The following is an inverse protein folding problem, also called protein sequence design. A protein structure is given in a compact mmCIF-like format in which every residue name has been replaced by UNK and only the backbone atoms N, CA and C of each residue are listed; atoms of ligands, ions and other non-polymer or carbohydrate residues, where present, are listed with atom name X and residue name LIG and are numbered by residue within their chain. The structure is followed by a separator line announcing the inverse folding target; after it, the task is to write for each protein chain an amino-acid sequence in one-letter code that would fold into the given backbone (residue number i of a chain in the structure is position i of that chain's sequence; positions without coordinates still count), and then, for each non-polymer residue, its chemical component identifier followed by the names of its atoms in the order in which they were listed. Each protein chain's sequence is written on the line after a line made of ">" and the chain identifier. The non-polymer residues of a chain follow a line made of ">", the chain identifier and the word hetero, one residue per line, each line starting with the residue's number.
data_IF_606174301565
#
_entry.id   IF_606174301565
#
_cell.length_a   1.000
_cell.length_b   1.000
_cell.length_c   1.000
_cell.angle_alpha   90.00
_cell.angle_beta   90.00
_cell.angle_gamma   90.00
#
_symmetry.space_group_name_H-M   'P 1'
#
loop_
_entity.id
_entity.type
_entity.pdbx_description
1 polymer ?
#
# COMPACT_ATOMS: atom_id res chain seq x y z
N UNK A 1 10.89 45.71 -29.64
CA UNK A 1 10.41 45.57 -28.28
C UNK A 1 10.06 44.01 -27.81
N UNK A 2 11.37 43.82 -26.82
CA UNK A 2 11.10 42.75 -26.07
C UNK A 2 10.10 42.27 -24.97
N UNK A 3 8.66 41.83 -26.33
CA UNK A 3 7.86 41.39 -24.90
C UNK A 3 7.99 40.90 -23.60
N UNK A 4 9.01 39.90 -23.71
CA UNK A 4 9.25 38.71 -22.24
C UNK A 4 10.02 39.53 -21.69
N UNK A 5 10.60 40.61 -21.97
CA UNK A 5 11.53 42.22 -20.51
C UNK A 5 10.30 42.87 -20.05
N UNK A 6 9.19 43.36 -20.82
CA UNK A 6 8.20 43.74 -20.62
C UNK A 6 7.42 43.15 -19.29
N UNK A 7 7.12 41.85 -19.59
CA UNK A 7 6.30 40.89 -18.88
C UNK A 7 6.80 40.63 -17.73
N UNK A 8 7.87 40.75 -17.70
CA UNK A 8 9.18 40.41 -16.32
C UNK A 8 9.04 41.66 -15.56
N UNK A 9 9.12 42.58 -15.82
CA UNK A 9 9.29 44.08 -15.88
C UNK A 9 8.16 44.28 -14.57
N UNK A 10 7.01 44.10 -15.56
CA UNK A 10 5.76 44.08 -14.83
C UNK A 10 5.45 43.24 -13.79
N UNK A 11 5.57 41.42 -14.06
CA UNK A 11 5.44 41.08 -12.63
C UNK A 11 6.83 41.45 -11.49
N UNK A 12 7.70 41.89 -11.45
CA UNK A 12 8.38 42.51 -10.69
C UNK A 12 7.92 43.59 -9.89
N UNK A 13 7.34 44.60 -10.47
CA UNK A 13 6.63 45.93 -10.29
C UNK A 13 5.43 45.44 -9.19
N UNK A 14 4.54 44.10 -9.15
CA UNK A 14 3.67 43.71 -8.31
C UNK A 14 4.17 42.52 -7.94
N UNK A 15 5.52 42.33 -7.42
CA UNK A 15 5.99 40.91 -6.90
C UNK A 15 4.71 40.25 -5.94
N UNK A 16 4.60 40.72 -5.00
CA UNK A 16 3.44 40.55 -3.81
C UNK A 16 2.38 39.48 -5.06
N UNK A 17 1.44 40.27 -6.26
CA UNK A 17 0.08 39.70 -6.16
C UNK A 17 0.58 38.83 -6.95
N UNK A 18 1.57 39.00 -8.17
CA UNK A 18 1.94 37.91 -8.92
C UNK A 18 2.86 36.41 -7.97
N UNK A 19 3.07 36.91 -6.67
CA UNK A 19 3.98 35.98 -5.99
C UNK A 19 2.92 35.04 -5.32
N UNK A 20 1.61 35.92 -4.62
CA UNK A 20 0.56 35.28 -4.06
C UNK A 20 -0.33 34.05 -5.37
N UNK A 21 -0.25 34.85 -6.43
CA UNK A 21 -1.05 34.00 -7.81
C UNK A 21 -0.15 32.92 -7.82
N UNK A 22 0.86 33.27 -8.40
CA UNK A 22 1.72 31.90 -8.73
C UNK A 22 1.93 30.73 -7.67
N UNK A 23 1.72 31.29 -6.31
CA UNK A 23 1.87 30.17 -5.00
C UNK A 23 0.66 29.57 -5.11
N UNK A 24 -1.03 30.68 -5.59
CA UNK A 24 -1.75 29.30 -5.57
C UNK A 24 -1.84 28.37 -6.88
N UNK A 25 -1.14 28.66 -7.72
CA UNK A 25 -1.11 27.97 -8.83
C UNK A 25 -0.32 26.82 -8.45
N UNK A 26 1.44 26.57 -8.19
CA UNK A 26 1.92 25.98 -7.52
C UNK A 26 1.22 25.05 -6.52
N UNK A 27 0.76 25.66 -5.19
CA UNK A 27 0.02 24.69 -4.15
C UNK A 27 -0.68 23.64 -4.65
N UNK A 28 -1.82 23.92 -6.12
CA UNK A 28 -2.40 23.05 -7.19
C UNK A 28 -2.33 22.31 -7.50
N UNK A 29 -1.34 22.72 -8.32
CA UNK A 29 -0.10 21.75 -9.01
C UNK A 29 0.60 20.79 -8.00
N UNK A 30 1.12 21.27 -6.95
CA UNK A 30 1.57 20.11 -5.99
C UNK A 30 1.04 19.28 -5.46
N UNK A 31 -0.25 19.57 -5.00
CA UNK A 31 -1.52 18.80 -4.31
C UNK A 31 -1.87 17.54 -5.79
N UNK A 32 -1.67 18.15 -6.70
CA UNK A 32 -2.47 16.95 -7.77
C UNK A 32 -1.44 16.33 -7.77
N UNK A 33 0.03 16.43 -8.09
CA UNK A 33 1.08 15.71 -8.32
C UNK A 33 1.63 14.86 -7.19
N UNK A 34 1.57 14.95 -5.90
CA UNK A 34 1.49 14.31 -4.61
C UNK A 34 0.32 13.38 -4.88
N UNK A 35 -1.22 13.86 -5.03
CA UNK A 35 -2.06 12.55 -4.73
C UNK A 35 -1.63 11.58 -5.98
N UNK A 36 -1.55 11.88 -7.49
CA UNK A 36 -1.11 11.19 -7.87
C UNK A 36 -0.04 9.67 -8.23
N UNK A 37 1.47 10.43 -7.35
CA UNK A 37 2.36 10.31 -7.19
C UNK A 37 1.95 8.90 -5.85
N UNK A 38 1.27 9.30 -5.24
CA UNK A 38 1.15 8.12 -3.77
C UNK A 38 0.17 7.26 -4.47
N UNK A 39 -1.01 7.55 -5.22
CA UNK A 39 -2.09 6.75 -5.36
C UNK A 39 -1.21 5.37 -6.54
N UNK A 40 -0.70 6.36 -7.39
CA UNK A 40 0.24 5.20 -8.17
C UNK A 40 1.19 4.19 -7.52
N UNK A 41 1.97 5.16 -6.48
CA UNK A 41 2.96 4.49 -5.90
C UNK A 41 2.66 3.39 -4.98
N UNK A 42 1.41 3.55 -4.55
CA UNK A 42 0.61 2.37 -3.23
C UNK A 42 0.16 1.64 -4.24
N UNK A 43 -0.74 1.84 -5.33
CA UNK A 43 -1.12 1.04 -6.23
C UNK A 43 0.10 -0.28 -6.64
N UNK A 44 1.11 0.53 -7.34
CA UNK A 44 1.69 -0.51 -8.04
C UNK A 44 2.61 -1.22 -6.83
N UNK A 45 2.65 -0.72 -5.74
CA UNK A 45 3.57 -1.77 -4.53
C UNK A 45 2.55 -2.97 -4.09
N UNK A 46 1.56 -2.73 -4.03
CA UNK A 46 0.05 -3.55 -3.63
C UNK A 46 0.28 -4.46 -4.87
N UNK A 47 -0.47 -4.28 -6.21
CA UNK A 47 -0.09 -5.16 -7.15
C UNK A 47 1.49 -5.76 -7.23
N UNK A 48 2.54 -5.31 -7.27
CA UNK A 48 3.89 -5.96 -6.90
C UNK A 48 3.80 -6.83 -5.84
N UNK A 49 3.41 -6.79 -4.51
CA UNK A 49 3.13 -8.13 -3.69
C UNK A 49 2.54 -9.08 -4.13
N UNK A 50 1.60 -8.89 -5.07
CA UNK A 50 0.85 -10.12 -5.62
C UNK A 50 1.89 -11.10 -6.28
N UNK A 51 2.61 -10.85 -6.97
CA UNK A 51 3.29 -11.54 -8.19
C UNK A 51 3.99 -12.89 -7.80
N UNK A 52 4.32 -13.02 -6.42
CA UNK A 52 4.69 -14.73 -5.71
C UNK A 52 3.45 -15.30 -5.57
N UNK A 53 2.04 -14.64 -5.49
CA UNK A 53 1.16 -15.23 -4.99
C UNK A 53 -0.08 -15.68 -5.83
N UNK A 54 -0.19 -16.56 -6.78
CA UNK A 54 -1.24 -17.10 -7.66
C UNK A 54 -2.35 -17.42 -7.43
N UNK A 55 -2.59 -18.11 -5.87
CA UNK A 55 -3.90 -18.49 -5.76
C UNK A 55 -3.39 -18.45 -4.04
N UNK A 56 -4.49 -17.84 -3.46
CA UNK A 56 -4.55 -17.99 -1.72
C UNK A 56 -5.55 -18.65 -1.53
N UNK A 57 -5.77 -20.04 -0.51
CA UNK A 57 -6.78 -20.91 -0.03
C UNK A 57 -6.89 -20.62 1.30
N UNK A 58 -7.85 -20.55 1.80
CA UNK A 58 -8.13 -20.50 3.85
C UNK A 58 -9.96 -20.45 3.83
N UNK A 59 -10.17 -20.23 4.88
CA UNK A 59 -11.84 -20.64 5.78
C UNK A 59 -12.24 -19.85 4.64
N UNK A 60 -13.79 -20.53 5.05
CA UNK A 60 -14.79 -19.37 4.09
C UNK A 60 -14.84 -17.90 4.93
N UNK A 61 -15.23 -17.02 4.36
CA UNK A 61 -15.19 -15.31 4.83
C UNK A 61 -14.77 -14.36 3.41
N UNK A 62 -14.15 -13.42 3.67
CA UNK A 62 -14.06 -12.77 3.07
C UNK A 62 -12.84 -12.48 1.91
N UNK A 63 -13.10 -12.88 0.57
CA UNK A 63 -11.64 -12.94 -0.42
C UNK A 63 -10.61 -12.06 0.26
N UNK A 64 -10.89 -10.97 0.11
CA UNK A 64 -9.97 -10.04 0.33
C UNK A 64 -9.60 -9.67 1.49
N UNK A 65 -9.91 -10.10 2.62
CA UNK A 65 -9.51 -10.35 4.12
C UNK A 65 -8.49 -11.38 4.38
N UNK A 66 -8.86 -12.89 3.72
CA UNK A 66 -8.08 -13.49 3.33
C UNK A 66 -6.22 -13.17 2.61
N UNK A 67 -6.83 -12.60 1.69
CA UNK A 67 -5.48 -12.27 0.88
C UNK A 67 -4.84 -10.63 1.28
N UNK A 68 -5.43 -9.84 2.31
CA UNK A 68 -5.11 -9.01 2.93
C UNK A 68 -4.29 -9.44 4.15
N UNK A 69 -4.62 -11.00 4.89
CA UNK A 69 -4.13 -11.31 5.95
C UNK A 69 -2.69 -12.48 5.40
N UNK A 70 -2.99 -12.95 4.54
CA UNK A 70 -1.80 -14.02 3.95
C UNK A 70 -0.50 -13.14 3.13
N UNK A 71 -1.26 -12.72 2.42
CA UNK A 71 -0.21 -12.06 1.42
C UNK A 71 0.36 -10.53 2.05
N UNK A 72 -0.29 -9.82 2.53
CA UNK A 72 0.08 -8.27 3.38
C UNK A 72 0.26 -8.23 4.66
N UNK A 73 0.10 -9.33 5.58
CA UNK A 73 0.38 -9.47 7.28
C UNK A 73 -0.45 -8.62 7.65
N UNK A 74 -1.93 -7.63 6.98
CA UNK A 74 -2.65 -7.39 7.60
C UNK A 74 -4.21 -7.63 7.81
N UNK A 75 -4.51 -7.19 8.70
CA UNK A 75 -6.17 -7.99 9.40
C UNK A 75 -6.25 -8.81 9.81
N UNK A 76 -6.99 -9.98 10.08
CA UNK A 76 -7.09 -11.09 10.89
C UNK A 76 -7.49 -12.07 10.36
N UNK A 77 -6.78 -13.54 10.42
CA UNK A 77 -7.24 -14.21 9.93
C UNK A 77 -9.03 -14.96 10.05
N UNK A 78 -9.57 -15.11 8.73
CA UNK A 78 -11.36 -15.57 8.59
C UNK A 78 -11.33 -16.91 9.32
N UNK A 79 -10.50 -17.57 9.70
CA UNK A 79 -10.51 -19.02 10.33
C UNK A 79 -8.98 -19.65 9.76
N UNK A 80 -9.23 -21.13 10.16
CA UNK A 80 -8.28 -22.10 10.22
C UNK A 80 -8.74 -23.26 9.07
N UNK A 81 -7.99 -23.90 8.17
CA UNK A 81 -8.74 -24.99 7.25
C UNK A 81 -7.57 -26.43 7.22
N UNK A 82 -7.99 -26.96 6.97
CA UNK A 82 -8.26 -28.74 6.81
C UNK A 82 -6.59 -28.93 7.12
N UNK A 83 -5.54 -29.31 7.70
CA UNK A 83 -4.30 -30.07 7.34
C UNK A 83 -4.67 -31.02 6.07
N UNK A 84 -5.14 -31.62 6.01
CA UNK A 84 -5.81 -32.75 5.16
C UNK A 84 -5.55 -31.79 3.45
N UNK A 85 -6.51 -30.97 3.94
CA UNK A 85 -6.78 -29.94 2.27
C UNK A 85 -5.24 -29.48 2.19
N UNK A 86 -4.52 -29.18 2.76
CA UNK A 86 -3.10 -28.96 2.38
C UNK A 86 -2.04 -29.85 1.56
N UNK A 87 -2.29 -31.16 2.37
CA UNK A 87 -1.52 -32.78 1.82
C UNK A 87 -2.01 -32.61 0.43
N UNK A 88 -3.26 -32.46 0.28
CA UNK A 88 -3.78 -32.78 -1.04
C UNK A 88 -3.62 -31.56 -1.84
N UNK A 89 -3.17 -30.73 -2.05
CA UNK A 89 -3.06 -29.76 -2.40
C UNK A 89 -1.75 -29.66 -3.25
N UNK A 90 -1.19 -30.09 -2.05
CA UNK A 90 0.60 -30.43 -1.99
C UNK A 90 1.19 -31.62 -3.41
N UNK A 91 0.05 -32.21 -3.07
CA UNK A 91 -0.20 -33.85 -3.73
C UNK A 91 -0.49 -33.71 -4.98
N UNK A 92 -1.86 -32.63 -5.64
CA UNK A 92 -2.06 -32.31 -6.75
C UNK A 92 -1.62 -31.95 -7.97
N UNK A 93 -1.28 -32.30 -8.82
CA UNK A 93 -0.21 -32.78 -10.35
C UNK A 93 -0.28 -31.15 -10.47
N UNK A 94 -2.03 -30.60 -10.42
CA UNK A 94 -2.34 -29.12 -11.06
C UNK A 94 -0.85 -28.34 -10.05
N UNK A 95 -0.72 -28.32 -9.19
CA UNK A 95 -0.01 -27.31 -7.96
C UNK A 95 1.31 -27.70 -7.72
N UNK A 96 2.36 -26.69 -8.51
CA UNK A 96 3.64 -26.78 -8.29
C UNK A 96 4.09 -26.53 -7.06
N UNK A 97 3.22 -25.76 -5.84
CA UNK A 97 4.16 -25.03 -4.96
C UNK A 97 2.69 -24.87 -3.99
N UNK A 98 2.31 -25.69 -2.92
CA UNK A 98 1.78 -25.24 -1.64
C UNK A 98 2.88 -24.96 -0.55
N UNK A 99 2.05 -23.65 0.11
CA UNK A 99 3.12 -23.33 1.22
C UNK A 99 2.03 -22.89 2.61
N UNK A 100 2.29 -24.34 3.42
CA UNK A 100 1.16 -23.58 4.72
C UNK A 100 1.12 -22.22 5.52
N UNK A 101 0.28 -21.41 5.79
CA UNK A 101 0.82 -20.32 6.85
C UNK A 101 -0.16 -20.57 7.88
N UNK A 102 0.24 -20.38 9.32
CA UNK A 102 -0.24 -20.01 10.47
C UNK A 102 -0.04 -18.87 10.83
N UNK A 103 -0.74 -17.82 11.48
CA UNK A 103 -0.67 -17.05 12.34
C UNK A 103 -1.69 -17.25 13.61
N UNK A 104 -1.80 -16.04 14.41
CA UNK A 104 -1.70 -16.40 15.70
C UNK A 104 -1.43 -14.52 16.65
N UNK A 105 0.03 -14.93 16.51
CA UNK A 105 0.89 -13.74 17.15
C UNK A 105 1.38 -12.68 16.55
N UNK A 106 2.04 -11.78 17.16
CA UNK A 106 2.95 -10.43 16.84
C UNK A 106 3.99 -10.21 18.12
N UNK A 107 4.64 -9.06 17.32
CA UNK A 107 6.33 -8.78 17.98
C UNK A 107 6.26 -7.56 17.45
N UNK A 108 5.83 -6.01 18.65
CA UNK A 108 5.67 -5.08 18.36
C UNK A 108 4.82 -4.41 16.91
N UNK A 109 3.99 -5.16 16.58
CA UNK A 109 3.25 -5.10 15.21
C UNK A 109 3.82 -5.58 14.30
N UNK A 110 4.50 -6.21 14.56
CA UNK A 110 4.99 -7.31 13.39
C UNK A 110 4.24 -8.43 13.57
N UNK A 111 3.48 -8.96 12.42
CA UNK A 111 2.98 -10.75 12.36
C UNK A 111 4.27 -11.69 12.83
N UNK A 112 3.19 -12.15 13.52
CA UNK A 112 4.26 -13.93 12.97
C UNK A 112 3.66 -14.71 12.87
N UNK A 113 4.50 -15.62 11.33
CA UNK A 113 3.86 -16.44 10.72
C UNK A 113 4.76 -17.49 10.85
N UNK A 114 3.55 -18.66 11.22
CA UNK A 114 4.34 -19.79 11.08
C UNK A 114 4.16 -20.74 9.46
N UNK A 115 5.22 -21.22 9.13
CA UNK A 115 5.55 -22.00 7.99
C UNK A 115 6.68 -23.21 7.82
N UNK A 116 6.79 -23.59 6.64
CA UNK A 116 7.54 -24.28 6.25
C UNK A 116 8.94 -23.96 6.14
N UNK A 117 10.40 -24.39 5.91
CA UNK A 117 11.25 -24.53 5.15
C UNK A 117 10.92 -23.90 3.14
N UNK A 118 10.17 -25.03 2.81
CA UNK A 118 9.57 -24.78 1.50
C UNK A 118 8.98 -23.05 0.91
N UNK A 119 8.91 -22.37 2.27
CA UNK A 119 8.91 -21.00 1.27
C UNK A 119 10.27 -20.18 1.73
N UNK A 120 11.39 -20.69 1.99
CA UNK A 120 12.73 -19.79 2.14
C UNK A 120 12.98 -20.99 0.84
N UNK A 121 13.06 -21.84 0.12
CA UNK A 121 13.53 -22.83 -0.50
C UNK A 121 12.99 -22.80 -2.15
N UNK A 122 11.96 -22.47 -2.29
CA UNK A 122 11.10 -22.91 -3.41
C UNK A 122 10.14 -21.48 -3.48
N UNK A 123 9.54 -20.85 -2.30
CA UNK A 123 8.38 -19.82 -2.66
C UNK A 123 9.41 -18.71 -3.87
N UNK A 124 8.50 -18.05 -4.49
CA UNK A 124 9.56 -16.78 -5.64
C UNK A 124 8.17 -15.57 -5.27
N UNK A 125 8.99 -14.55 -4.81
CA UNK A 125 8.04 -13.07 -4.16
C UNK A 125 7.69 -12.38 -5.75
N UNK A 126 8.74 -12.76 -6.52
CA UNK A 126 8.87 -11.95 -7.96
C UNK A 126 9.26 -13.50 -8.88
N UNK A 127 9.28 -13.73 -10.48
CA UNK A 127 9.36 -14.29 -10.68
C UNK A 127 11.27 -14.98 -10.68
N UNK A 128 11.45 -15.80 -10.30
CA UNK A 128 13.04 -15.60 -10.27
C UNK A 128 13.92 -15.25 -9.17
N UNK A 129 12.92 -14.88 -8.13
CA UNK A 129 13.19 -14.28 -7.01
C UNK A 129 12.98 -15.09 -5.65
N UNK A 130 13.48 -15.74 -5.16
CA UNK A 130 12.99 -16.27 -3.75
C UNK A 130 13.68 -14.99 -2.26
N UNK A 131 13.23 -15.85 -1.26
CA UNK A 131 13.58 -14.73 -0.03
C UNK A 131 15.07 -15.09 0.16
N UNK A 132 15.90 -14.78 0.33
CA UNK A 132 17.23 -14.66 0.56
C UNK A 132 17.96 -14.40 1.60
N UNK A 133 18.93 -14.98 2.70
CA UNK A 133 19.29 -14.25 3.84
C UNK A 133 20.25 -13.39 3.28
N UNK A 134 20.56 -12.47 4.43
CA UNK A 134 21.57 -11.32 4.22
C UNK A 134 22.46 -11.94 5.48
N UNK A 135 21.98 -12.80 6.62
CA UNK A 135 23.28 -13.20 8.03
C UNK A 135 21.84 -14.75 8.43
N UNK A 136 22.59 -15.31 8.97
CA UNK A 136 22.13 -16.87 9.92
C UNK A 136 21.97 -17.21 8.74
N UNK A 137 20.86 -18.42 8.94
CA UNK A 137 20.44 -19.29 8.58
C UNK A 137 18.94 -19.69 8.32
N UNK A 138 18.33 -20.59 7.86
CA UNK A 138 16.69 -20.90 7.85
C UNK A 138 16.57 -21.82 9.06
N UNK A 139 15.30 -21.91 9.67
CA UNK A 139 14.88 -23.27 10.17
C UNK A 139 15.29 -24.39 9.64
N UNK A 140 15.09 -25.47 10.21
CA UNK A 140 14.91 -26.85 9.47
C UNK A 140 13.11 -27.06 10.47
N UNK A 141 12.82 -27.23 9.51
CA UNK A 141 11.60 -28.01 8.95
C UNK A 141 10.97 -29.75 9.48
N UNK A 142 10.28 -30.45 10.49
CA UNK A 142 10.61 -31.71 10.25
C UNK A 142 9.04 -31.77 10.08
N UNK A 143 8.20 -32.95 9.49
CA UNK A 143 6.76 -32.62 9.21
C UNK A 143 6.88 -33.82 10.66
N UNK A 144 7.91 -34.98 11.18
CA UNK A 144 6.81 -35.99 12.21
C UNK A 144 7.16 -34.72 13.56
N UNK A 145 8.08 -33.55 13.45
CA UNK A 145 7.38 -33.02 14.60
C UNK A 145 6.61 -32.23 14.86
N UNK A 146 5.74 -31.43 13.75
CA UNK A 146 4.60 -30.88 13.36
C UNK A 146 3.42 -32.06 13.83
N UNK A 147 3.77 -33.26 13.15
CA UNK A 147 2.33 -34.22 13.80
C UNK A 147 2.39 -35.06 15.30
N UNK A 148 3.71 -34.93 15.92
CA UNK A 148 3.52 -34.43 17.27
C UNK A 148 2.84 -32.74 17.86
N UNK A 149 2.99 -32.13 17.19
CA UNK A 149 2.41 -30.89 17.77
C UNK A 149 1.29 -30.90 17.43
N UNK A 150 0.94 -31.12 16.52
CA UNK A 150 -0.65 -31.06 16.31
C UNK A 150 -1.49 -32.28 16.95
N UNK A 151 -0.82 -33.16 17.68
CA UNK A 151 -1.18 -34.30 18.31
C UNK A 151 -1.70 -33.48 20.00
N UNK A 152 -0.31 -32.87 20.27
CA UNK A 152 -0.40 -32.36 21.56
C UNK A 152 -1.32 -30.98 21.72
N UNK A 153 -1.55 -30.44 20.62
CA UNK A 153 -2.72 -29.16 20.37
C UNK A 153 -3.74 -29.66 20.36
N UNK A 154 -3.85 -30.78 20.14
CA UNK A 154 -5.52 -31.36 20.17
C UNK A 154 -5.99 -31.85 21.62
N UNK A 155 -4.81 -32.53 21.80
CA UNK A 155 -5.13 -32.85 23.05
C UNK A 155 -5.48 -31.39 24.42
N UNK A 156 -4.62 -30.46 24.08
CA UNK A 156 -4.84 -29.67 25.21
C UNK A 156 -6.40 -29.17 25.02
N UNK A 157 -6.75 -28.77 23.59
CA UNK A 157 -8.20 -28.38 23.36
C UNK A 157 -8.92 -29.10 23.76
N UNK A 158 -8.78 -30.21 23.81
CA UNK A 158 -10.15 -31.67 24.63
C UNK A 158 -10.03 -31.35 26.12
N UNK A 159 -8.37 -30.96 26.70
CA UNK A 159 -8.72 -31.30 27.69
C UNK A 159 -9.16 -29.37 28.30
N UNK A 160 -9.48 -28.63 27.78
CA UNK A 160 -10.16 -27.40 27.70
C UNK A 160 -11.55 -27.41 27.93
N UNK A 161 -11.86 -28.02 26.33
CA UNK A 161 -13.69 -28.49 26.42
C UNK A 161 -14.18 -29.50 27.67
N UNK A 162 -12.99 -30.14 28.08
CA UNK A 162 -13.74 -31.00 28.95
C UNK A 162 -13.86 -30.50 30.22
N UNK A 163 -12.52 -29.29 30.60
CA UNK A 163 -12.85 -28.53 31.75
C UNK A 163 -14.00 -27.57 31.75
N UNK A 164 -14.22 -26.92 30.88
CA UNK A 164 -15.21 -26.01 30.45
C UNK A 164 -16.86 -27.03 30.97
N UNK A 165 -16.68 -28.52 30.31
CA UNK A 165 -17.97 -28.79 30.50
C UNK A 165 -17.87 -29.35 32.23
N UNK A 166 -17.27 -29.14 32.97
CA UNK A 166 -16.70 -29.64 34.55
C UNK A 166 -16.89 -30.86 34.32
N UNK A 167 -16.05 -31.99 32.89
CA UNK A 167 -15.98 -33.42 33.32
C UNK A 167 -14.69 -33.07 33.80
N UNK A 168 -14.26 -34.88 34.46
CA UNK A 168 -12.95 -35.01 34.69
C UNK A 168 -12.24 -35.18 33.85
N UNK A 169 -10.59 -34.76 33.90
CA UNK A 169 -10.12 -35.04 32.92
C UNK A 169 -8.79 -36.13 33.09
N UNK A 170 -9.18 -37.14 32.36
CA UNK A 170 -7.80 -38.05 32.49
C UNK A 170 -7.00 -37.54 31.95
N UNK A 171 -5.49 -37.06 32.44
CA UNK A 171 -4.32 -36.78 32.17
C UNK A 171 -4.07 -37.53 31.05
N UNK A 172 -3.34 -36.88 30.16
CA UNK A 172 -2.57 -37.63 28.99
C UNK A 172 -1.62 -38.09 29.14
N UNK A 173 -1.03 -39.43 28.57
CA UNK A 173 0.32 -39.57 28.77
C UNK A 173 1.17 -38.52 28.17
N UNK A 174 2.22 -38.08 29.45
CA UNK A 174 3.22 -37.02 28.81
C UNK A 174 3.54 -37.20 27.05
N UNK A 175 3.82 -36.48 26.08
CA UNK A 175 4.38 -36.64 25.08
C UNK A 175 5.75 -36.81 25.10
N UNK A 176 6.31 -38.09 24.50
CA UNK A 176 7.23 -37.58 23.95
C UNK A 176 8.50 -36.36 24.43
N UNK A 177 9.46 -36.42 24.48
CA UNK A 177 9.82 -35.18 24.69
C UNK A 177 10.87 -34.96 23.46
N UNK A 178 9.61 -33.86 22.18
CA UNK A 178 10.51 -33.32 21.00
C UNK A 178 10.83 -32.29 21.06
N UNK A 179 12.26 -31.96 21.02
CA UNK A 179 12.72 -31.04 20.70
C UNK A 179 11.94 -29.83 19.54
N UNK A 180 11.25 -28.90 20.22
CA UNK A 180 10.69 -27.98 18.98
C UNK A 180 11.82 -26.63 19.15
N UNK A 181 12.30 -26.27 18.27
CA UNK A 181 13.46 -25.18 18.19
C UNK A 181 12.88 -24.10 17.98
N UNK A 182 12.55 -23.16 19.23
CA UNK A 182 12.04 -22.19 19.18
C UNK A 182 12.76 -20.71 18.17
N UNK A 183 12.86 -21.21 16.92
CA UNK A 183 13.58 -20.46 16.01
C UNK A 183 12.69 -19.68 14.65
N UNK A 184 13.59 -18.28 14.68
CA UNK A 184 12.87 -16.96 13.63
C UNK A 184 13.80 -16.98 12.88
N UNK A 185 12.98 -16.78 11.59
CA UNK A 185 13.90 -16.00 10.50
C UNK A 185 12.85 -14.76 10.57
N UNK A 186 13.94 -13.56 10.34
CA UNK A 186 13.19 -11.88 10.35
C UNK A 186 13.00 -11.43 9.25
N UNK A 187 12.19 -10.82 8.72
CA UNK A 187 12.42 -9.77 7.36
C UNK A 187 12.95 -8.43 7.77
N UNK A 188 13.66 -8.22 6.34
CA UNK A 188 14.88 -6.88 6.52
C UNK A 188 14.17 -5.70 7.34
N UNK A 189 12.72 -5.54 6.81
CA UNK A 189 11.93 -4.21 7.99
C UNK A 189 11.54 -4.71 9.49
N UNK A 190 12.17 -5.83 9.86
CA UNK A 190 11.56 -6.20 11.58
C UNK A 190 12.78 -6.04 12.13
N UNK A 191 13.96 -6.31 11.76
CA UNK A 191 15.34 -6.39 11.88
C UNK A 191 15.96 -4.99 12.24
N UNK A 192 15.34 -4.16 10.71
CA UNK A 192 15.79 -2.73 11.07
C UNK A 192 14.86 -1.78 12.33
N UNK A 193 13.47 -2.21 11.99
CA UNK A 193 13.01 -1.35 13.26
C UNK A 193 12.60 -1.85 14.51
N UNK A 194 12.94 -3.18 15.04
CA UNK A 194 13.00 -3.36 15.86
C UNK A 194 14.53 -3.75 16.62
N UNK A 195 15.75 -3.39 16.06
CA UNK A 195 16.78 -3.50 15.95
C UNK A 195 17.23 -5.28 16.35
N UNK A 196 16.72 -5.84 16.12
CA UNK A 196 16.71 -7.58 16.43
C UNK A 196 17.95 -8.24 15.44
N UNK A 197 18.95 -8.74 16.14
CA UNK A 197 20.04 -9.29 15.27
C UNK A 197 19.77 -10.53 15.58
N UNK A 198 20.98 -11.70 14.41
CA UNK A 198 21.13 -12.85 14.74
C UNK A 198 21.22 -13.41 15.99
N UNK A 199 20.77 -14.46 16.62
CA UNK A 199 20.92 -14.91 17.90
C UNK A 199 20.41 -14.68 19.11
N UNK A 200 19.88 -12.98 18.67
CA UNK A 200 18.92 -12.25 20.11
C UNK A 200 17.56 -13.38 19.70
N UNK A 201 17.37 -12.54 21.25
CA UNK A 201 15.90 -13.51 21.59
C UNK A 201 14.73 -12.31 21.77
N UNK A 202 13.75 -12.45 21.55
CA UNK A 202 12.23 -11.85 21.54
C UNK A 202 11.10 -12.61 22.25
N UNK A 203 10.43 -11.98 22.60
CA UNK A 203 8.78 -12.42 23.14
C UNK A 203 7.60 -12.29 22.50
N UNK A 204 6.91 -13.33 21.89
CA UNK A 204 5.89 -13.04 21.11
C UNK A 204 4.64 -12.67 22.26
N UNK A 205 3.82 -11.66 21.48
CA UNK A 205 2.70 -11.44 22.24
C UNK A 205 1.30 -11.87 21.40
N UNK A 206 0.25 -12.73 22.08
CA UNK A 206 -0.89 -13.15 21.67
C UNK A 206 -1.94 -12.36 20.84
N UNK A 207 -2.19 -13.06 19.33
CA UNK A 207 -2.97 -11.67 18.79
C UNK A 207 -2.36 -11.32 17.50
N UNK A 208 -2.89 -10.66 16.28
CA UNK A 208 -2.33 -9.86 15.35
C UNK A 208 -2.37 -8.91 15.73
N UNK A 209 -2.76 -8.04 16.61
CA UNK A 209 -2.38 -6.53 16.32
C UNK A 209 -2.14 -6.44 17.94
N UNK A 210 -1.22 -5.37 18.37
CA UNK A 210 -0.72 -4.90 19.27
C UNK A 210 -1.83 -4.62 20.58
N UNK A 211 -1.63 -4.83 21.31
CA UNK A 211 -2.84 -4.76 22.45
C UNK A 211 -2.14 -4.27 23.67
N UNK A 212 -2.43 -3.72 24.36
CA UNK A 212 -1.97 -3.54 25.91
C UNK A 212 -2.10 -4.54 27.03
N UNK A 213 -3.59 -5.56 26.31
CA UNK A 213 -3.63 -6.63 27.56
C UNK A 213 -3.10 -8.12 26.43
N UNK A 214 -2.76 -8.00 26.03
CA UNK A 214 -2.13 -9.40 25.12
C UNK A 214 -1.48 -9.78 25.88
N UNK A 215 -1.61 -11.04 25.97
CA UNK A 215 -1.03 -12.04 26.95
C UNK A 215 0.60 -12.35 26.39
N UNK A 216 1.79 -11.81 27.11
CA UNK A 216 2.78 -12.58 26.64
C UNK A 216 3.40 -14.07 26.48
N UNK A 217 3.99 -14.78 25.69
CA UNK A 217 4.28 -16.21 25.94
C UNK A 217 5.95 -16.14 26.05
N UNK A 218 6.08 -15.50 27.84
CA UNK A 218 7.43 -15.34 28.35
C UNK A 218 8.09 -16.92 28.24
N UNK A 219 7.60 -18.01 28.75
CA UNK A 219 7.87 -19.18 28.66
C UNK A 219 8.86 -19.95 27.59
N UNK A 220 8.20 -19.29 26.35
CA UNK A 220 9.05 -19.83 24.86
C UNK A 220 9.48 -18.53 24.03
N UNK A 221 10.67 -18.26 24.56
CA UNK A 221 11.39 -16.80 23.93
C UNK A 221 11.98 -17.74 22.33
N UNK A 222 11.59 -16.60 21.46
CA UNK A 222 11.93 -16.80 20.10
C UNK A 222 13.85 -16.63 19.87
N UNK A 223 14.28 -17.44 19.41
CA UNK A 223 15.58 -16.97 18.90
C UNK A 223 15.46 -16.42 17.37
N UNK A 224 16.21 -15.28 17.09
CA UNK A 224 16.33 -15.42 15.57
C UNK A 224 17.50 -15.80 15.17
N UNK A 225 17.26 -16.91 14.09
CA UNK A 225 18.70 -17.44 13.45
C UNK A 225 18.67 -16.80 12.28
N UNK A 226 17.96 -16.33 11.88
CA UNK A 226 18.15 -15.69 10.14
C UNK A 226 17.66 -14.08 10.01
N UNK A 227 18.22 -13.71 9.12
CA UNK A 227 17.91 -12.18 8.63
C UNK A 227 17.79 -12.25 7.23
N UNK A 228 16.40 -11.92 6.47
CA UNK A 228 16.33 -11.84 4.78
C UNK A 228 16.95 -10.69 4.18
N UNK A 229 17.41 -10.69 3.19
CA UNK A 229 17.49 -9.99 2.17
C UNK A 229 15.91 -8.73 2.00
N UNK A 230 16.59 -7.28 1.81
CA UNK A 230 15.02 -6.33 1.64
C UNK A 230 14.41 -7.18 0.32
N UNK A 231 13.50 -7.40 0.22
CA UNK A 231 12.51 -7.69 -1.01
C UNK A 231 11.57 -6.60 -1.00
N UNK A 232 11.82 -5.90 -0.44
CA UNK A 232 10.43 -4.66 -1.37
C UNK A 232 9.06 -4.81 -0.96
N UNK A 233 9.04 -6.28 -0.51
CA UNK A 233 7.56 -6.31 -0.08
C UNK A 233 7.07 -7.26 1.43
N UNK A 234 6.02 -7.23 1.09
CA UNK A 234 5.20 -7.66 2.44
C UNK A 234 6.00 -8.94 3.32
N UNK A 235 6.82 -9.59 2.56
CA UNK A 235 7.61 -10.72 3.26
C UNK A 235 8.79 -10.07 4.25
N UNK A 236 9.32 -8.43 4.02
CA UNK A 236 10.46 -7.84 4.72
C UNK A 236 9.50 -7.75 5.61
N UNK A 237 8.16 -7.36 6.31
CA UNK A 237 7.65 -7.05 7.90
C UNK A 237 7.18 -8.12 8.15
N UNK A 238 7.17 -9.33 8.12
CA UNK A 238 6.84 -10.69 9.00
C UNK A 238 8.20 -11.20 9.74
N UNK A 239 7.93 -11.85 10.73
CA UNK A 239 8.95 -13.10 11.65
C UNK A 239 8.13 -14.07 10.79
N UNK A 240 9.17 -14.86 10.31
CA UNK A 240 9.01 -16.52 10.07
C UNK A 240 8.98 -17.98 10.95
N UNK A 241 8.32 -18.45 11.52
CA UNK A 241 8.47 -19.45 12.75
C UNK A 241 8.57 -20.72 11.68
N UNK A 242 9.07 -21.73 12.80
CA UNK A 242 8.78 -23.16 12.11
C UNK A 242 7.52 -23.36 12.82
N UNK A 243 6.55 -24.04 11.83
CA UNK A 243 5.17 -24.81 12.04
C UNK A 243 4.65 -25.29 13.31
N UNK A 244 5.83 -26.17 13.78
CA UNK A 244 5.57 -27.28 14.75
C UNK A 244 5.76 -26.32 15.90
N UNK A 245 6.69 -25.69 16.11
CA UNK A 245 7.35 -25.13 17.47
C UNK A 245 5.88 -23.41 17.78
N UNK A 246 5.19 -23.47 16.28
CA UNK A 246 3.71 -22.64 16.81
C UNK A 246 2.54 -23.38 17.52
N UNK A 247 2.35 -24.63 17.14
CA UNK A 247 1.77 -25.66 17.86
C UNK A 247 1.85 -25.82 19.04
N UNK A 248 3.62 -25.48 19.30
CA UNK A 248 3.65 -26.49 20.62
C UNK A 248 3.28 -25.15 21.90
N UNK A 249 3.25 -23.65 21.55
CA UNK A 249 2.76 -22.70 22.18
C UNK A 249 1.41 -22.83 22.73
N UNK A 250 1.04 -22.68 23.99
CA UNK A 250 -0.29 -22.50 24.45
C UNK A 250 -1.06 -21.14 23.96
N UNK A 251 -2.50 -21.79 24.11
CA UNK A 251 -3.37 -20.57 23.28
C UNK A 251 -3.28 -20.73 21.87
N UNK A 252 -2.26 -21.62 20.99
CA UNK A 252 -2.35 -21.86 19.86
C UNK A 252 -2.87 -23.43 19.37
N UNK A 253 -4.44 -23.49 20.32
CA UNK A 253 -5.10 -25.05 20.64
C UNK A 253 -5.28 -25.52 18.89
N UNK A 254 -5.83 -26.07 18.35
CA UNK A 254 -6.95 -26.64 17.11
C UNK A 254 -8.29 -26.33 17.48
N UNK A 255 -9.08 -25.43 17.03
CA UNK A 255 -10.23 -25.00 17.19
C UNK A 255 -10.81 -26.28 17.00
N UNK A 256 -12.07 -26.80 17.27
CA UNK A 256 -12.99 -27.65 16.48
C UNK A 256 -13.39 -27.09 15.72
N UNK A 257 -13.71 -27.64 14.16
CA UNK A 257 -14.32 -27.04 13.13
C UNK A 257 -15.67 -26.17 13.27
N UNK A 258 -15.45 -24.84 13.25
CA UNK A 258 -17.00 -24.24 13.50
C UNK A 258 -18.10 -24.94 13.19
N UNK A 259 -19.31 -25.06 14.03
CA UNK A 259 -20.26 -26.36 13.79
C UNK A 259 -21.21 -25.73 12.56
N UNK A 260 -20.81 -24.92 11.65
CA UNK A 260 -21.36 -25.02 10.41
C UNK A 260 -20.62 -25.48 9.51
N UNK A 261 -19.71 -26.33 9.40
CA UNK A 261 -18.79 -27.53 8.64
C UNK A 261 -19.98 -28.88 8.99
N UNK A 262 -20.67 -28.99 8.09
CA UNK A 262 -21.30 -30.76 8.62
C UNK A 262 -19.67 -31.26 7.86
N UNK A 263 -19.79 -32.65 8.66
CA UNK A 263 -18.05 -33.33 8.23
C UNK A 263 -19.25 -33.84 6.80
N UNK A 264 -18.44 -33.95 5.59
CA UNK A 264 -18.59 -34.49 4.63
C UNK A 264 -17.61 -35.20 4.19
N UNK A 265 -17.92 -36.70 4.02
CA UNK A 265 -17.47 -37.78 3.99
C UNK A 265 -16.61 -38.18 5.66
N UNK A 266 -17.26 -39.34 5.63
CA UNK A 266 -17.35 -40.22 7.12
C UNK A 266 -15.76 -41.00 6.28
N UNK A 267 -14.47 -39.84 6.37
CA UNK A 267 -13.33 -40.06 6.54
C UNK A 267 -13.09 -41.02 8.33
N UNK A 268 -12.64 -41.90 8.66
CA UNK A 268 -12.42 -42.80 9.59
C UNK A 268 -11.38 -42.06 10.34
N UNK A 269 -10.28 -41.19 9.84
CA UNK A 269 -9.24 -40.67 10.29
C UNK A 269 -9.26 -39.21 10.35
N UNK A 270 -8.87 -39.13 11.54
CA UNK A 270 -9.24 -37.41 11.95
C UNK A 270 -8.26 -36.74 11.81
N UNK A 271 -8.61 -35.17 11.86
CA UNK A 271 -7.95 -34.41 11.12
C UNK A 271 -6.80 -33.64 12.00
N UNK A 272 -5.21 -34.40 11.04
CA UNK A 272 -4.28 -33.99 12.05
C UNK A 272 -3.64 -32.74 12.44
N UNK A 273 -4.73 -31.60 11.94
CA UNK A 273 -4.16 -30.43 11.97
C UNK A 273 -4.59 -29.16 11.22
N UNK A 274 -4.37 -27.83 11.68
CA UNK A 274 -5.48 -26.79 10.78
C UNK A 274 -4.05 -26.00 10.47
N UNK A 275 -4.47 -25.08 9.52
CA UNK A 275 -3.59 -23.96 8.96
C UNK A 275 -4.63 -22.87 8.52
N UNK A 276 -4.26 -21.45 8.87
CA UNK A 276 -4.62 -20.20 8.95
C UNK A 276 -4.66 -20.27 7.04
N UNK A 277 -4.04 -20.33 6.24
CA UNK A 277 -4.08 -20.68 5.24
C UNK A 277 -3.16 -21.04 4.38
N UNK A 278 -3.56 -21.22 3.09
CA UNK A 278 -2.06 -21.88 1.75
C UNK A 278 -1.95 -20.91 0.93
N UNK A 279 -0.77 -20.89 0.98
CA UNK A 279 -0.46 -20.07 -0.57
C UNK A 279 0.35 -20.96 -1.65
N UNK A 280 -0.53 -21.03 -3.00
CA UNK A 280 -0.54 -21.98 -4.03
C UNK A 280 0.25 -21.19 -5.18
N UNK A 281 0.98 -21.75 -5.96
CA UNK A 281 1.77 -21.74 -7.20
C UNK A 281 1.00 -22.80 -8.48
N UNK A 282 0.68 -22.43 -9.26
CA UNK A 282 0.03 -23.22 -10.54
C UNK A 282 1.04 -24.00 -10.99
N UNK A 283 1.13 -24.79 -11.75
CA UNK A 283 1.97 -25.46 -12.85
C UNK A 283 1.86 -25.31 -14.07
N UNK A 284 0.38 -24.41 -14.55
CA UNK A 284 -0.21 -24.09 -15.19
C UNK A 284 -1.51 -23.00 -15.30
N UNK A 285 -1.26 -22.07 -15.81
CA UNK A 285 -2.72 -20.83 -15.36
C UNK A 285 -3.70 -21.83 -16.13
N UNK A 286 -3.63 -22.43 -16.86
CA UNK A 286 -5.39 -23.33 -17.36
C UNK A 286 -5.77 -23.78 -16.35
N UNK A 287 -4.76 -24.77 -15.16
CA UNK A 287 -6.03 -24.97 -14.44
C UNK A 287 -6.23 -23.97 -12.86
N UNK A 288 -5.85 -22.47 -13.06
CA UNK A 288 -6.59 -21.60 -12.13
C UNK A 288 -8.02 -21.89 -11.79
N UNK A 289 -9.08 -22.04 -13.15
CA UNK A 289 -10.52 -21.54 -12.59
C UNK A 289 -11.52 -22.88 -11.98
N UNK A 290 -10.27 -23.84 -12.69
CA UNK A 290 -10.53 -25.27 -11.85
C UNK A 290 -10.91 -25.68 -10.60
N UNK A 291 -9.16 -25.23 -10.37
CA UNK A 291 -9.09 -25.41 -8.90
C UNK A 291 -9.57 -24.35 -8.34
N UNK A 292 -9.84 -23.14 -8.64
CA UNK A 292 -10.80 -22.27 -8.04
C UNK A 292 -12.07 -22.73 -7.46
N UNK A 293 -12.85 -22.99 -8.60
CA UNK A 293 -14.18 -23.60 -8.47
C UNK A 293 -14.27 -24.56 -7.49
N UNK A 294 -13.58 -25.88 -7.91
CA UNK A 294 -13.13 -27.12 -6.45
C UNK A 294 -13.58 -26.33 -5.70
N UNK A 295 -12.24 -25.35 -4.90
CA UNK A 295 -12.59 -25.10 -3.49
C UNK A 295 -13.50 -24.14 -3.12
N UNK A 296 -13.40 -23.28 -4.03
CA UNK A 296 -15.07 -22.71 -3.77
C UNK A 296 -16.67 -23.23 -3.30
N UNK A 297 -16.77 -23.93 -4.41
CA UNK A 297 -17.50 -25.55 -4.14
C UNK A 297 -17.72 -25.79 -2.58
N UNK A 298 -16.64 -26.15 -1.79
CA UNK A 298 -16.91 -26.69 -0.85
C UNK A 298 -16.99 -25.72 0.50
N UNK A 299 -17.48 -26.44 1.50
CA UNK A 299 -18.09 -25.37 2.54
C UNK A 299 -17.47 -25.28 3.86
N UNK A 300 -15.98 -25.47 3.91
CA UNK A 300 -14.86 -25.28 4.55
C UNK A 300 -13.51 -24.69 4.56
N UNK A 301 -13.62 -24.57 3.13
CA UNK A 301 -12.71 -22.93 2.48
C UNK A 301 -13.16 -22.93 1.36
N UNK A 302 -12.19 -21.43 1.11
CA UNK A 302 -12.40 -20.42 -0.10
C UNK A 302 -10.91 -20.78 -0.59
N UNK A 303 -10.98 -19.91 -1.97
CA UNK A 303 -9.92 -19.62 -3.03
C UNK A 303 -10.11 -18.30 -3.44
N UNK A 304 -8.68 -17.50 -2.94
CA UNK A 304 -8.69 -15.96 -3.39
C UNK A 304 -7.50 -16.14 -4.95
N UNK A 305 -7.85 -15.18 -5.95
CA UNK A 305 -7.07 -14.39 -6.65
C UNK A 305 -6.39 -13.40 -5.96
N UNK A 306 -4.96 -13.19 -5.20
CA UNK A 306 -4.62 -11.88 -4.74
C UNK A 306 -4.85 -10.67 -5.42
N UNK A 307 -4.01 -11.03 -6.43
CA UNK A 307 -4.48 -9.28 -7.66
C UNK A 307 -5.77 -9.13 -8.04
N UNK A 308 -6.68 -10.29 -8.12
CA UNK A 308 -7.96 -9.58 -8.84
C UNK A 308 -8.89 -9.22 -7.12
N UNK A 309 -8.56 -9.39 -6.40
CA UNK A 309 -9.31 -9.00 -4.49
C UNK A 309 -8.56 -7.31 -4.84
N UNK A 310 -6.72 -7.29 -4.81
CA UNK A 310 -6.10 -6.36 -5.10
C UNK A 310 -6.69 -4.81 -5.94
N UNK A 311 -7.02 -5.52 -6.71
CA UNK A 311 -7.88 -4.71 -7.30
C UNK A 311 -9.17 -4.20 -7.72
N UNK A 312 -9.88 -5.36 -7.38
CA UNK A 312 -11.37 -4.48 -6.34
C UNK A 312 -10.94 -3.78 -5.59
N UNK A 313 -10.42 -4.07 -4.95
CA UNK A 313 -10.01 -2.70 -3.57
C UNK A 313 -9.49 -2.17 -4.36
N UNK A 314 -8.74 -0.91 -5.01
CA UNK A 314 -8.41 0.12 -5.80
C UNK A 314 -9.64 0.56 -6.62
N UNK A 315 -10.27 -0.28 -7.04
CA UNK A 315 -11.52 0.42 -7.55
C UNK A 315 -12.71 0.72 -6.79
N UNK A 316 -12.60 0.31 -5.71
CA UNK A 316 -13.61 0.74 -4.62
C UNK A 316 -12.73 2.07 -4.05
N UNK A 317 -11.99 2.27 -3.42
CA UNK A 317 -10.58 3.13 -3.38
C UNK A 317 -10.63 4.48 -4.18
N UNK A 318 -10.83 3.89 -5.58
CA UNK A 318 -10.69 5.07 -6.63
C UNK A 318 -12.00 5.87 -6.65
N UNK A 319 -13.21 6.00 -5.91
CA UNK A 319 -13.88 7.52 -6.06
C UNK A 319 -13.40 8.29 -4.66
N UNK A 320 -12.46 7.80 -3.91
CA UNK A 320 -11.79 9.02 -2.93
C UNK A 320 -10.79 9.54 -3.92
N UNK A 321 -10.33 8.95 -5.15
CA UNK A 321 -9.13 9.38 -5.91
C UNK A 321 -9.57 10.83 -6.67
N UNK A 322 -11.38 10.08 -7.45
CA UNK A 322 -11.53 11.11 -7.92
C UNK A 322 -12.11 12.28 -7.22
N UNK A 323 -12.50 12.11 -6.25
CA UNK A 323 -12.50 13.70 -5.31
C UNK A 323 -11.56 14.19 -4.61
N UNK A 324 -10.44 13.43 -4.72
CA UNK A 324 -9.37 14.53 -4.07
C UNK A 324 -8.71 15.02 -5.29
N UNK A 325 -8.92 14.85 -6.79
CA UNK A 325 -8.75 15.25 -8.17
C UNK A 325 -9.59 16.31 -8.30
N UNK A 326 -10.57 16.44 -7.94
CA UNK A 326 -11.71 17.64 -8.23
C UNK A 326 -11.64 18.46 -7.05
N UNK A 327 -10.90 18.01 -6.03
CA UNK A 327 -10.70 19.16 -5.20
C UNK A 327 -9.38 19.22 -5.65
N UNK A 328 -7.73 19.25 -6.47
CA UNK A 328 -7.51 19.87 -6.96
C UNK A 328 -7.08 20.76 -8.21
N UNK A 329 -8.76 20.61 -8.83
CA UNK A 329 -9.30 21.12 -10.16
C UNK A 329 -9.92 21.81 -9.63
N UNK A 330 -10.64 22.33 -8.58
CA UNK A 330 -11.35 23.16 -7.93
C UNK A 330 -10.10 24.39 -7.41
N UNK A 331 -8.95 23.97 -6.77
CA UNK A 331 -8.07 24.78 -6.23
C UNK A 331 -7.72 25.69 -7.39
N UNK A 332 -7.21 24.88 -8.64
CA UNK A 332 -6.56 25.63 -9.66
C UNK A 332 -7.52 26.44 -10.29
N UNK A 333 -8.83 26.27 -10.40
CA UNK A 333 -9.87 27.28 -10.96
C UNK A 333 -9.68 28.05 -10.13
N UNK A 334 -9.81 27.91 -9.06
CA UNK A 334 -9.73 29.09 -7.91
C UNK A 334 -8.76 29.98 -8.14
N UNK A 335 -7.39 29.02 -8.18
CA UNK A 335 -6.42 30.11 -8.49
C UNK A 335 -5.77 31.03 -10.06
N UNK A 336 -7.01 30.50 -10.92
CA UNK A 336 -7.42 30.83 -11.95
C UNK A 336 -8.03 32.21 -12.37
N UNK A 337 -9.09 32.02 -11.41
CA UNK A 337 -10.24 33.70 -10.91
C UNK A 337 -9.48 34.23 -10.14
N UNK A 338 -8.39 33.89 -9.18
CA UNK A 338 -7.53 35.02 -8.65
C UNK A 338 -6.73 35.88 -9.67
N UNK A 339 -6.20 34.75 -10.69
CA UNK A 339 -4.92 35.46 -11.90
C UNK A 339 -5.55 36.19 -12.89
N UNK A 340 -7.25 36.16 -13.05
CA UNK A 340 -8.17 36.88 -13.70
C UNK A 340 -8.44 38.39 -12.76
N UNK A 341 -8.60 38.22 -11.94
CA UNK A 341 -8.72 39.26 -10.98
C UNK A 341 -7.52 40.60 -11.01
N UNK A 342 -6.56 39.56 -10.23
CA UNK A 342 -5.37 39.99 -10.06
C UNK A 342 -4.92 41.06 -11.33
N UNK A 343 -4.85 40.35 -12.67
CA UNK A 343 -4.35 41.39 -14.00
C UNK A 343 -5.72 42.22 -14.17
N UNK A 344 -7.02 42.03 -14.04
CA UNK A 344 -7.86 43.29 -14.24
C UNK A 344 -7.42 44.07 -13.29
N UNK A 345 -7.07 44.03 -12.02
CA UNK A 345 -6.90 44.91 -11.52
C UNK A 345 -5.76 45.91 -11.63
N UNK A 346 -4.68 44.93 -12.11
CA UNK A 346 -3.61 45.77 -12.82
C UNK A 346 -4.17 46.28 -14.33
N UNK A 347 -4.58 45.71 -14.91
CA UNK A 347 -5.11 47.04 -15.95
C UNK A 347 -5.32 48.24 -15.86
N UNK A 348 -6.56 47.89 -14.99
CA UNK A 348 -7.44 49.49 -14.49
C UNK A 348 -6.44 50.31 -14.01
N UNK A 349 -5.28 50.11 -12.72
CA UNK A 349 -4.11 51.03 -12.58
C UNK A 349 -3.37 51.66 -13.55
N UNK A 350 -3.01 50.83 -14.76
CA UNK A 350 -1.73 50.84 -16.14
C UNK A 350 -2.37 51.63 -17.06
N UNK A 351 -4.16 51.84 -17.01
CA UNK A 351 -5.04 52.54 -18.54
C UNK A 351 -4.20 53.66 -18.83
N UNK A 352 -3.34 54.41 -18.15
CA UNK A 352 -2.85 55.85 -18.66
C UNK A 352 -1.43 55.32 -19.37
N UNK A 353 -0.27 54.24 -19.09
CA UNK A 353 0.44 54.09 -19.31
C UNK A 353 0.43 52.82 -20.98
N UNK A 354 -0.75 51.95 -20.66
CA UNK A 354 -1.19 51.70 -21.98
C UNK A 354 -1.40 52.29 -22.84
N UNK A 355 -2.48 53.51 -22.72
CA UNK A 355 -2.83 54.45 -23.98
C UNK A 355 -1.59 54.88 -24.27
N UNK A 356 -0.49 55.83 -23.66
CA UNK A 356 0.73 56.52 -23.95
C UNK A 356 1.74 55.26 -25.05
N UNK A 357 1.55 53.93 -24.81
CA UNK A 357 2.22 53.11 -25.60
C UNK A 357 1.01 52.77 -26.99
N UNK A 358 0.35 52.90 -26.81
CA UNK A 358 -0.35 52.92 -27.92
C UNK A 358 -0.21 54.06 -28.81
N UNK A 359 -0.62 55.70 -27.88
CA UNK A 359 -0.15 56.56 -28.54
C UNK A 359 1.00 56.67 -29.50
N UNK A 360 2.06 56.08 -28.92
CA UNK A 360 3.51 55.67 -29.22
C UNK A 360 3.89 54.72 -30.49
N UNK A 361 2.46 54.45 -31.01
CA UNK A 361 2.28 53.51 -32.28
C UNK A 361 2.43 51.64 -31.66
N UNK A 362 1.76 51.64 -30.61
CA UNK A 362 1.24 49.76 -30.29
C UNK A 362 0.07 49.43 -30.57
N UNK A 363 0.59 48.90 -31.58
CA UNK A 363 -1.06 47.56 -31.89
C UNK A 363 -1.45 47.26 -30.46
N UNK A 364 -2.95 46.96 -31.01
CA UNK A 364 -3.92 46.54 -29.94
C UNK A 364 -3.95 44.82 -29.58
N UNK A 365 -3.46 44.42 -30.54
CA UNK A 365 -2.58 42.96 -30.58
C UNK A 365 -1.33 42.58 -29.66
N UNK A 366 -0.96 43.74 -29.65
CA UNK A 366 0.29 43.61 -28.75
C UNK A 366 0.12 44.25 -27.27
N UNK A 367 -0.73 44.82 -27.14
CA UNK A 367 -1.16 44.93 -25.76
C UNK A 367 -2.00 43.86 -25.14
N UNK A 368 -2.79 42.86 -25.98
CA UNK A 368 -3.08 41.49 -26.01
C UNK A 368 -2.45 40.76 -25.61
N UNK A 369 -1.17 40.92 -26.44
CA UNK A 369 0.02 39.34 -26.59
C UNK A 369 0.63 40.02 -25.02
N UNK A 370 0.71 41.03 -24.49
CA UNK A 370 1.57 41.47 -23.35
C UNK A 370 0.86 40.67 -21.94
N UNK A 371 -0.27 41.03 -22.23
CA UNK A 371 -1.24 40.23 -20.94
C UNK A 371 -1.62 39.26 -21.00
N UNK A 372 -1.83 38.52 -22.00
CA UNK A 372 -2.22 36.95 -22.29
C UNK A 372 -0.81 36.20 -21.96
N UNK A 373 0.31 36.65 -22.23
CA UNK A 373 1.85 36.15 -22.19
C UNK A 373 2.23 36.07 -20.57
N UNK A 374 1.33 37.32 -19.94
CA UNK A 374 1.75 37.73 -18.23
C UNK A 374 1.22 36.44 -17.28
N UNK A 375 -0.50 36.20 -17.67
CA UNK A 375 -0.96 35.42 -17.50
C UNK A 375 -0.34 34.02 -17.71
N UNK A 376 -0.01 33.23 -18.49
CA UNK A 376 0.50 32.22 -19.04
C UNK A 376 2.01 32.41 -17.96
N UNK A 377 3.00 32.92 -17.97
CA UNK A 377 3.90 33.06 -17.47
C UNK A 377 3.97 32.36 -15.94
N UNK A 378 3.08 33.19 -15.69
CA UNK A 378 2.47 33.28 -14.19
C UNK A 378 2.48 31.52 -13.68
N UNK A 379 1.06 30.77 -14.62
CA UNK A 379 0.81 29.48 -14.66
C UNK A 379 2.38 28.58 -15.04
N UNK A 380 2.85 28.73 -16.14
CA UNK A 380 4.31 28.24 -16.06
C UNK A 380 5.19 27.83 -14.71
N UNK A 381 5.57 29.31 -14.36
CA UNK A 381 6.67 28.78 -13.32
C UNK A 381 5.50 28.59 -11.97
N UNK A 382 4.42 29.16 -11.80
CA UNK A 382 3.85 28.22 -10.97
C UNK A 382 3.54 27.03 -10.81
N UNK A 383 3.23 26.24 -11.68
CA UNK A 383 3.04 24.72 -12.49
C UNK A 383 4.07 24.16 -12.68
N UNK A 384 5.76 24.62 -12.60
CA UNK A 384 6.98 24.26 -12.87
C UNK A 384 7.58 23.87 -11.18
N UNK A 385 6.86 24.55 -10.27
CA UNK A 385 7.41 24.84 -8.85
C UNK A 385 6.51 24.41 -8.12
N UNK A 386 5.33 23.92 -8.38
CA UNK A 386 4.17 23.32 -8.05
C UNK A 386 4.57 21.61 -8.19
N UNK A 387 5.41 21.08 -9.52
CA UNK A 387 5.82 19.82 -10.10
C UNK A 387 6.38 19.96 -8.63
N UNK A 388 7.53 20.55 -8.33
CA UNK A 388 8.83 20.24 -8.01
C UNK A 388 8.60 20.17 -6.55
N UNK A 389 7.24 21.23 -6.15
CA UNK A 389 6.92 20.46 -4.76
C UNK A 389 6.11 19.37 -4.04
N UNK A 390 5.17 19.08 -5.45
CA UNK A 390 4.54 17.50 -5.63
C UNK A 390 5.54 16.44 -4.80
N UNK A 391 6.86 16.60 -5.81
CA UNK A 391 7.85 15.35 -5.74
C UNK A 391 8.24 15.60 -4.01
N UNK A 392 8.84 16.96 -4.03
CA UNK A 392 9.44 17.30 -2.61
C UNK A 392 8.64 16.96 -1.44
N UNK A 393 7.35 17.32 -1.85
CA UNK A 393 6.07 16.77 -0.44
C UNK A 393 6.08 15.21 -0.17
N UNK A 394 6.16 14.09 -1.13
CA UNK A 394 5.74 13.23 -1.57
C UNK A 394 7.60 12.69 -0.58
N UNK A 395 8.46 12.95 -1.78
CA UNK A 395 9.91 12.73 -0.99
C UNK A 395 10.12 12.13 0.87
N UNK A 396 9.59 13.96 1.01
CA UNK A 396 9.78 14.23 2.59
C UNK A 396 8.80 13.20 3.80
N UNK A 397 7.63 12.83 2.91
CA UNK A 397 6.38 12.04 3.36
C UNK A 397 6.86 10.80 3.24
N UNK A 398 7.92 9.89 2.59
CA UNK A 398 8.61 8.78 2.84
C UNK A 398 8.74 8.25 3.80
N UNK A 399 9.23 8.84 4.49
CA UNK A 399 10.46 8.32 5.78
C UNK A 399 9.03 8.19 6.86
N UNK A 400 7.63 8.79 7.02
CA UNK A 400 6.56 8.38 7.72
C UNK A 400 5.76 6.98 7.09
N UNK A 401 5.86 7.35 5.12
CA UNK A 401 4.76 6.19 5.18
C UNK A 401 5.92 4.77 5.30
N UNK A 402 7.49 4.80 4.94
CA UNK A 402 8.11 3.44 5.32
C UNK A 402 7.65 2.61 6.74
N UNK A 403 7.78 3.58 7.72
CA UNK A 403 7.26 3.09 8.98
C UNK A 403 6.43 2.44 9.16
N UNK A 404 4.95 3.37 8.38
CA UNK A 404 3.61 2.89 8.47
C UNK A 404 3.56 1.90 7.86
N UNK A 405 3.77 1.68 6.58
CA UNK A 405 3.71 0.19 5.40
C UNK A 405 4.89 -0.20 5.46
N UNK A 406 6.01 0.04 5.35
CA UNK A 406 6.89 -0.72 4.86
C UNK A 406 7.53 -0.35 3.22
N UNK A 407 6.39 0.08 2.68
CA UNK A 407 6.64 0.91 1.42
C UNK A 407 7.51 2.18 1.03
N UNK A 408 8.21 2.55 0.20
CA UNK A 408 8.78 3.34 -0.36
C UNK A 408 8.28 3.76 -1.37
N UNK A 409 7.87 4.87 -2.00
CA UNK A 409 7.19 5.96 -3.15
C UNK A 409 8.21 5.84 -3.62
N UNK A 410 8.51 5.95 -5.30
CA UNK A 410 9.84 6.45 -5.81
C UNK A 410 9.19 7.91 -6.27
N UNK A 411 9.51 8.76 -5.68
CA UNK A 411 9.27 10.56 -5.71
C UNK A 411 10.06 11.35 -6.75
N UNK A 412 10.80 10.54 -7.50
CA UNK A 412 11.47 11.13 -8.24
C UNK A 412 11.39 10.19 -9.74
N UNK A 413 10.39 9.70 -9.94
CA UNK A 413 9.89 9.09 -11.01
C UNK A 413 8.98 10.27 -11.33
N UNK A 414 9.24 10.90 -12.83
CA UNK A 414 8.08 11.97 -13.51
C UNK A 414 7.54 10.82 -14.38
N UNK A 415 5.81 11.18 -14.42
CA UNK A 415 4.90 10.34 -14.74
C UNK A 415 4.34 10.78 -15.54
N UNK A 416 3.75 10.07 -17.20
CA UNK A 416 3.28 10.90 -18.29
C UNK A 416 2.02 11.95 -17.76
N UNK A 417 1.70 11.42 -16.88
CA UNK A 417 0.22 12.21 -16.50
C UNK A 417 0.82 13.47 -15.65
N UNK A 418 1.79 13.66 -15.51
CA UNK A 418 2.38 15.04 -14.54
C UNK A 418 2.40 16.40 -15.91
N UNK A 419 2.92 16.10 -17.24
CA UNK A 419 2.48 16.41 -18.24
C UNK A 419 1.26 16.97 -18.58
N UNK A 420 0.30 16.47 -18.62
CA UNK A 420 -1.19 16.71 -18.32
C UNK A 420 -1.54 17.90 -17.69
N UNK A 421 -1.07 17.53 -16.41
CA UNK A 421 -1.74 18.24 -15.23
C UNK A 421 -0.82 19.55 -15.45
N UNK A 422 0.20 19.68 -15.99
CA UNK A 422 1.18 20.87 -16.09
C UNK A 422 -0.17 21.57 -17.42
N UNK A 423 -0.33 21.25 -18.52
CA UNK A 423 -1.07 21.10 -19.68
C UNK A 423 -2.23 21.85 -19.55
N UNK A 424 -3.07 21.24 -18.05
CA UNK A 424 -4.25 22.20 -18.10
C UNK A 424 -3.80 23.51 -17.55
N UNK A 425 -3.00 23.54 -15.95
CA UNK A 425 -2.36 24.87 -15.56
C UNK A 425 -1.90 25.53 -16.77
N UNK A 426 -1.29 25.73 -17.64
CA UNK A 426 -1.17 26.69 -18.57
C UNK A 426 -2.30 26.57 -19.27
N UNK A 427 -3.22 25.61 -19.57
CA UNK A 427 -4.70 26.33 -20.80
C UNK A 427 -5.39 27.09 -19.56
N UNK A 428 -5.54 26.60 -18.39
CA UNK A 428 -6.49 27.19 -17.61
C UNK A 428 -5.47 29.04 -17.28
N UNK A 429 -4.56 29.21 -16.99
CA UNK A 429 -3.96 30.61 -17.39
C UNK A 429 -4.31 31.49 -18.41
N UNK A 430 -3.88 30.77 -19.62
CA UNK A 430 -4.32 31.72 -21.09
C UNK A 430 -5.85 31.48 -20.99
N UNK A 431 -6.76 31.08 -20.38
CA UNK A 431 -8.10 31.28 -20.43
C UNK A 431 -8.34 32.35 -19.31
N UNK A 432 -8.07 32.24 -18.21
CA UNK A 432 -7.61 33.31 -17.48
C UNK A 432 -7.52 34.66 -17.09
N UNK A 433 -6.18 34.57 -18.46
CA UNK A 433 -5.81 36.05 -18.91
C UNK A 433 -6.36 36.48 -20.06
N UNK A 434 -7.74 35.84 -21.17
CA UNK A 434 -8.44 36.10 -21.99
C UNK A 434 -9.00 37.34 -21.61
N UNK A 435 -10.18 37.35 -20.81
CA UNK A 435 -10.91 38.42 -20.33
C UNK A 435 -10.56 39.74 -19.78
N UNK A 436 -9.18 40.11 -19.19
CA UNK A 436 -8.49 40.57 -18.92
C UNK A 436 -7.64 41.51 -20.30
N UNK A 437 -7.17 40.51 -20.73
CA UNK A 437 -6.46 41.15 -22.26
C UNK A 437 -7.34 41.59 -23.45
N UNK A 438 -8.66 40.87 -23.49
CA UNK A 438 -9.70 41.73 -24.26
C UNK A 438 -10.34 42.61 -23.47
N UNK A 439 -10.28 43.41 -22.49
CA UNK A 439 -10.56 44.35 -21.80
C UNK A 439 -9.25 45.40 -22.12
N UNK A 440 -7.39 45.26 -21.97
CA UNK A 440 -6.88 45.98 -22.78
C UNK A 440 -6.97 46.17 -23.95
N UNK A 441 -7.41 45.24 -25.04
CA UNK A 441 -7.65 45.56 -26.41
C UNK A 441 -8.68 46.63 -26.95
N UNK A 442 -9.84 46.33 -26.06
CA UNK A 442 -10.47 47.35 -25.83
C UNK A 442 -10.53 48.59 -25.25
N UNK A 443 -9.37 49.47 -24.48
CA UNK A 443 -8.97 50.83 -23.91
C UNK A 443 -9.18 51.55 -24.91
N UNK A 444 -9.97 52.64 -24.72
CA UNK A 444 -9.88 53.61 -25.73
C UNK A 444 -8.57 54.66 -25.13
N UNK A 445 -7.78 55.38 -25.82
CA UNK A 445 -6.83 56.36 -25.87
C UNK A 445 -7.08 57.21 -25.94
N UNK A 446 -8.11 57.97 -26.32
CA UNK A 446 -8.39 59.53 -26.23
C UNK A 446 -9.60 59.53 -24.79
N UNK A 447 -9.81 59.04 -23.90
CA UNK A 447 -10.69 58.69 -22.83
C UNK A 447 -9.43 58.65 -21.62
N UNK A 448 -8.46 58.16 -21.96
CA UNK A 448 -7.38 57.96 -20.93
C UNK A 448 -6.37 58.61 -20.54
N UNK A 449 -5.88 59.46 -21.96
CA UNK A 449 -5.13 60.45 -21.49
C UNK A 449 -5.64 61.78 -21.39
N UNK A 450 -6.68 62.20 -21.48
CA UNK A 450 -7.36 63.42 -20.99
C UNK A 450 -7.31 63.66 -18.90
N UNK A 451 -6.47 64.83 -18.76
CA UNK A 451 -6.37 65.05 -17.53
C UNK A 451 -7.61 64.95 -16.43
N UNK A 452 -7.59 64.02 -15.32
CA UNK A 452 -8.56 63.84 -14.38
C UNK A 452 -8.78 65.10 -13.95
N UNK A 453 -9.90 65.69 -14.39
CA UNK A 453 -10.42 66.81 -13.76
C UNK A 453 -10.81 66.77 -12.09
#
# INVERSE_FOLDING_TARGET
>A
MNLFKIVTKNMRQRALATWLTGTSVALGVALAVAILLIKQGVQQRFEQGTLGYEMVIGAKGSPLQLVLNTVYNLDISPGNISWKLFEKLRDDKRVKLAVPFSVGDNYHGFRIVGTTDTFFKDFEFEPGRKPELAAGRIFNFKEDALKSAFQEAAERARERESKERGEEVTPAPEPAPVEHPFEAVIGSTVAEQTGLTNGEKFIAAHGVQPSAEAKEHTENPWTVVGILKPTHTAVDRAIYINLDSFYHIEGHELRSPTAAAKPEEKDNDPDPGQVSSIVVKLQSPIFAFGLYREINDREDAMAAFPAAEIRKLFDIVGNIDRLLLAQAILILVVAGVAIAVSIYNSMSERRREIAILRALGARRATIFSIVLLEAVTICVIGAAVGLVGGHLVVGAANGLLYKASGFVIPALHVQTLEWYILAVAVILGAISGLGPALGAYRTDVARNLAPSS
#
